data_IF_532334300448
#
_entry.id   IF_532334300448
#
_cell.length_a   1.000
_cell.length_b   1.000
_cell.length_c   1.000
_cell.angle_alpha   90.00
_cell.angle_beta   90.00
_cell.angle_gamma   90.00
#
_symmetry.space_group_name_H-M   'P 1'
#
loop_
_entity.id
_entity.type
_entity.pdbx_description
1 polymer ?
#
# COMPACT_ATOMS: atom_id res chain seq x y z
N UNK A 1 10.27 -30.74 22.53
CA UNK A 1 10.12 -30.72 21.19
C UNK A 1 9.92 -29.11 20.60
N UNK A 2 10.31 -28.42 19.92
CA UNK A 2 9.30 -26.98 19.55
C UNK A 2 9.31 -27.53 18.39
N UNK A 3 7.77 -27.21 18.60
CA UNK A 3 6.75 -27.12 17.37
C UNK A 3 7.57 -26.57 16.25
N UNK A 4 7.38 -26.75 15.40
CA UNK A 4 8.08 -25.86 14.50
C UNK A 4 7.17 -24.58 14.01
N UNK A 5 7.51 -23.14 14.14
CA UNK A 5 6.45 -21.89 13.95
C UNK A 5 6.24 -22.07 12.81
N UNK A 6 4.83 -22.04 12.33
CA UNK A 6 4.40 -21.46 10.98
C UNK A 6 4.92 -20.20 10.52
N UNK A 7 5.59 -20.32 9.53
CA UNK A 7 6.85 -19.29 8.52
C UNK A 7 4.94 -18.04 8.50
N UNK A 8 5.62 -16.79 8.90
CA UNK A 8 4.54 -15.96 9.07
C UNK A 8 4.83 -15.06 7.74
N UNK A 9 3.67 -14.25 7.30
CA UNK A 9 3.58 -13.87 5.89
C UNK A 9 3.50 -12.33 5.95
N UNK A 10 4.44 -11.38 5.16
CA UNK A 10 4.41 -9.94 5.44
C UNK A 10 3.91 -9.65 4.13
N UNK A 11 3.60 -8.44 3.33
CA UNK A 11 3.54 -7.70 2.37
C UNK A 11 3.82 -6.61 2.84
N UNK A 12 5.30 -5.80 2.10
CA UNK A 12 5.50 -4.39 1.94
C UNK A 12 5.06 -4.04 0.86
N UNK A 13 4.76 -3.18 0.86
CA UNK A 13 4.83 -2.07 -0.63
C UNK A 13 5.89 -1.23 -0.82
N UNK A 14 6.33 -0.95 -2.07
CA UNK A 14 7.09 0.12 -2.45
C UNK A 14 8.61 -0.85 -1.65
N UNK A 15 8.88 -1.83 -1.42
CA UNK A 15 9.73 -2.45 -0.24
C UNK A 15 11.26 -2.81 -1.26
N UNK A 16 11.22 -1.80 -2.60
CA UNK A 16 12.68 -2.18 -3.21
C UNK A 16 13.93 -1.60 -2.56
N UNK A 17 13.51 -0.36 -2.62
CA UNK A 17 14.65 1.05 -1.39
C UNK A 17 13.75 1.62 -0.45
N UNK A 18 14.70 2.43 0.15
CA UNK A 18 14.35 3.38 1.42
C UNK A 18 13.81 2.64 2.47
N UNK A 19 12.97 2.90 3.00
CA UNK A 19 12.20 2.60 4.40
C UNK A 19 11.76 1.44 4.24
N UNK A 20 11.03 0.49 3.07
CA UNK A 20 10.55 -0.30 2.76
C UNK A 20 11.29 -1.57 2.61
N UNK A 21 12.52 -1.19 2.10
CA UNK A 21 13.25 -2.43 1.65
C UNK A 21 14.26 -2.50 3.04
N UNK A 22 14.09 -1.92 3.97
CA UNK A 22 14.73 -2.33 5.11
C UNK A 22 13.63 -2.44 6.64
N UNK A 23 12.66 -2.20 6.51
CA UNK A 23 11.36 -2.96 6.91
C UNK A 23 11.36 -4.59 6.40
N UNK A 24 11.49 -4.87 5.38
CA UNK A 24 11.62 -5.98 4.79
C UNK A 24 12.77 -6.47 5.11
N UNK A 25 14.28 -6.04 5.37
CA UNK A 25 15.34 -6.97 5.85
C UNK A 25 14.63 -6.91 7.06
N UNK A 26 14.28 -6.65 7.89
CA UNK A 26 13.88 -6.47 9.41
C UNK A 26 12.54 -7.47 9.91
N UNK A 27 11.96 -7.59 8.95
CA UNK A 27 11.08 -8.67 9.07
C UNK A 27 11.30 -9.72 8.90
N UNK A 28 12.22 -10.20 7.91
CA UNK A 28 12.59 -11.35 7.38
C UNK A 28 14.02 -11.73 8.46
N UNK A 29 14.34 -10.93 9.23
CA UNK A 29 15.67 -11.27 10.31
C UNK A 29 14.70 -12.11 11.31
N UNK A 30 13.19 -11.28 11.59
CA UNK A 30 12.24 -12.14 12.35
C UNK A 30 11.38 -13.43 11.66
N UNK A 31 12.10 -13.92 10.90
CA UNK A 31 11.60 -15.33 10.86
C UNK A 31 9.87 -14.97 9.45
N UNK A 32 9.76 -13.74 9.24
CA UNK A 32 8.87 -13.78 8.36
C UNK A 32 9.54 -14.02 6.69
N UNK A 33 8.00 -14.66 6.10
CA UNK A 33 8.39 -14.71 4.88
C UNK A 33 7.93 -13.52 4.08
N UNK A 34 8.74 -12.66 3.33
CA UNK A 34 8.38 -10.98 3.02
C UNK A 34 8.16 -10.79 1.61
N UNK A 35 6.94 -10.50 1.24
CA UNK A 35 6.83 -10.23 -0.08
C UNK A 35 7.00 -8.75 -0.42
N UNK A 36 8.10 -8.54 -1.24
CA UNK A 36 8.18 -7.15 -1.34
C UNK A 36 7.48 -6.88 -3.31
N UNK A 37 6.40 -6.01 -2.51
CA UNK A 37 5.47 -5.51 -3.74
C UNK A 37 6.15 -4.45 -4.24
N UNK A 38 6.60 -4.20 -5.36
CA UNK A 38 7.40 -3.19 -6.23
C UNK A 38 7.05 -3.10 -7.72
N UNK A 39 6.81 -1.81 -7.85
CA UNK A 39 6.20 -1.73 -9.39
C UNK A 39 7.46 -2.16 -10.31
N UNK A 40 8.86 -1.96 -10.24
CA UNK A 40 9.83 -2.73 -11.21
C UNK A 40 9.98 -3.52 -10.69
N UNK A 41 10.15 -4.87 -11.80
CA UNK A 41 10.65 -6.52 -11.37
C UNK A 41 12.06 -6.26 -10.81
N UNK A 42 12.31 -5.50 -12.21
CA UNK A 42 14.49 -5.80 -12.03
C UNK A 42 15.11 -4.78 -10.44
N UNK A 43 14.06 -3.66 -10.24
CA UNK A 43 14.52 -3.66 -8.84
C UNK A 43 14.24 -4.23 -7.46
N UNK A 44 12.89 -4.95 -7.92
CA UNK A 44 12.39 -5.86 -7.14
C UNK A 44 13.88 -6.79 -6.37
N UNK A 45 13.88 -7.50 -7.57
CA UNK A 45 14.92 -8.48 -7.67
C UNK A 45 16.20 -8.40 -6.90
N UNK A 46 16.76 -6.66 -7.32
CA UNK A 46 18.05 -6.40 -6.90
C UNK A 46 17.62 -6.29 -5.47
N UNK A 47 16.59 -5.54 -4.89
CA UNK A 47 16.22 -5.41 -3.40
C UNK A 47 16.31 -7.28 -2.57
N UNK A 48 15.74 -8.09 -3.07
CA UNK A 48 15.63 -9.24 -2.53
C UNK A 48 17.29 -10.19 -2.58
N UNK A 49 17.86 -9.99 -3.68
CA UNK A 49 19.63 -9.88 -3.80
C UNK A 49 20.09 -9.22 -2.79
N UNK A 50 20.26 -7.90 -2.52
CA UNK A 50 20.36 -7.43 -1.07
C UNK A 50 20.01 -7.72 0.09
N UNK A 51 19.19 -8.17 0.55
CA UNK A 51 18.62 -8.36 2.06
C UNK A 51 19.21 -10.02 1.77
N UNK A 52 19.37 -10.83 0.89
CA UNK A 52 19.57 -12.03 0.89
C UNK A 52 20.92 -12.19 1.69
N UNK A 53 22.28 -10.89 1.12
CA UNK A 53 23.63 -10.94 1.27
C UNK A 53 23.33 -10.29 2.68
N UNK A 54 22.91 -9.79 3.47
CA UNK A 54 22.07 -9.29 4.50
C UNK A 54 21.90 -10.18 5.31
N UNK A 55 21.30 -11.20 5.17
CA UNK A 55 21.01 -12.44 6.27
C UNK A 55 20.64 -13.42 4.99
N UNK A 56 21.17 -14.21 4.51
CA UNK A 56 21.48 -15.13 3.81
C UNK A 56 20.47 -16.41 4.32
N UNK A 57 19.83 -16.46 5.54
CA UNK A 57 18.54 -17.72 5.28
C UNK A 57 17.04 -16.57 5.53
N UNK A 58 16.96 -15.18 4.99
CA UNK A 58 15.70 -14.59 4.91
C UNK A 58 14.89 -15.81 3.69
N UNK A 59 13.71 -15.49 4.12
CA UNK A 59 12.18 -15.89 3.17
C UNK A 59 12.20 -14.77 2.46
N UNK A 60 12.90 -14.42 1.31
CA UNK A 60 12.16 -13.14 0.73
C UNK A 60 11.82 -13.38 -0.84
N UNK A 61 10.97 -12.87 -1.24
CA UNK A 61 10.36 -12.67 -2.78
C UNK A 61 9.82 -11.05 -3.10
N UNK A 62 10.30 -11.46 -4.64
CA UNK A 62 9.07 -10.13 -5.03
C UNK A 62 8.00 -10.13 -5.62
N UNK A 63 6.97 -9.27 -5.81
CA UNK A 63 5.69 -9.41 -6.45
C UNK A 63 6.13 -7.97 -7.47
N UNK A 64 5.22 -8.13 -8.69
CA UNK A 64 4.65 -6.74 -9.32
C UNK A 64 3.53 -6.21 -8.32
N UNK A 65 3.82 -5.24 -8.32
CA UNK A 65 2.33 -4.49 -7.97
C UNK A 65 2.56 -2.85 -8.00
N UNK A 66 1.79 -1.88 -9.25
CA UNK A 66 1.87 -0.99 -9.48
C UNK A 66 0.60 -0.34 -8.87
N UNK A 67 0.75 0.74 -7.47
CA UNK A 67 -0.35 1.54 -7.49
C UNK A 67 -0.81 2.26 -8.39
N UNK A 68 -0.51 3.01 -9.32
CA UNK A 68 -0.94 3.88 -10.12
C UNK A 68 -2.05 3.33 -10.90
N UNK A 69 -2.64 1.72 -10.82
CA UNK A 69 -3.12 1.03 -11.51
C UNK A 69 -3.66 0.06 -10.60
N UNK A 70 -5.19 -0.08 -10.62
CA UNK A 70 -6.38 -0.72 -9.98
C UNK A 70 -6.63 -1.89 -10.25
N UNK A 71 -6.40 -2.24 -11.98
CA UNK A 71 -6.17 -3.69 -12.52
C UNK A 71 -4.58 -4.91 -11.80
N UNK A 72 -3.72 -4.16 -12.24
CA UNK A 72 -2.54 -4.17 -11.21
C UNK A 72 -2.69 -4.27 -9.66
N UNK A 73 -3.08 -3.79 -8.53
CA UNK A 73 -4.17 -3.81 -7.12
C UNK A 73 -4.62 -4.82 -7.29
N UNK A 74 -6.12 -5.49 -8.12
CA UNK A 74 -6.80 -6.67 -8.22
C UNK A 74 -5.95 -7.46 -8.37
N UNK A 75 -5.05 -7.99 -9.11
CA UNK A 75 -4.59 -8.93 -10.17
C UNK A 75 -3.28 -9.07 -8.69
N UNK A 76 -2.77 -8.54 -7.90
CA UNK A 76 -1.97 -8.70 -7.13
C UNK A 76 -2.95 -9.53 -5.86
N UNK A 77 -3.64 -8.90 -5.57
CA UNK A 77 -4.56 -9.08 -4.46
C UNK A 77 -5.24 -10.43 -4.75
N UNK A 78 -5.43 -10.95 -6.02
CA UNK A 78 -5.87 -12.15 -5.96
C UNK A 78 -5.37 -13.56 -6.54
N UNK A 79 -3.90 -13.00 -7.15
CA UNK A 79 -2.79 -14.00 -6.67
C UNK A 79 -2.68 -14.24 -5.20
N UNK A 80 -2.04 -13.19 -4.26
CA UNK A 80 -1.94 -13.63 -2.74
C UNK A 80 -2.75 -13.90 -2.28
N UNK A 81 -4.48 -14.07 -2.88
CA UNK A 81 -5.51 -14.81 -1.95
C UNK A 81 -5.24 -16.51 -2.69
N UNK A 82 -4.81 -16.30 -3.48
CA UNK A 82 -4.54 -18.03 -3.90
C UNK A 82 -3.44 -18.45 -3.03
N UNK A 83 -2.30 -18.22 -3.34
CA UNK A 83 -1.27 -18.78 -2.86
C UNK A 83 -1.11 -18.63 -1.43
N UNK A 84 -1.76 -18.12 -0.48
CA UNK A 84 -1.63 -17.73 0.99
C UNK A 84 -2.85 -18.01 1.54
N UNK A 85 -3.13 -18.99 3.04
CA UNK A 85 -3.86 -18.82 3.98
C UNK A 85 -4.56 -17.83 4.67
N UNK A 86 -3.17 -17.07 5.08
CA UNK A 86 -3.53 -15.81 5.92
C UNK A 86 -2.35 -15.00 5.61
N UNK A 87 -3.01 -13.56 6.38
CA UNK A 87 -1.37 -13.04 6.15
C UNK A 87 -1.64 -12.26 7.86
N UNK A 88 -0.32 -11.71 8.14
CA UNK A 88 0.09 -11.24 9.75
C UNK A 88 0.59 -10.31 9.79
N UNK A 89 1.04 -9.51 8.66
CA UNK A 89 1.80 -8.11 7.84
C UNK A 89 1.50 -7.52 6.81
N UNK A 90 0.64 -6.40 7.11
CA UNK A 90 0.61 -5.70 5.62
C UNK A 90 1.47 -4.29 5.92
N UNK A 91 2.11 -3.98 5.08
CA UNK A 91 2.93 -2.62 5.21
C UNK A 91 2.55 -1.86 4.19
N UNK A 92 1.87 -0.91 4.31
CA UNK A 92 1.63 0.28 3.23
C UNK A 92 2.37 1.16 3.20
N UNK A 93 3.58 0.94 2.68
CA UNK A 93 4.74 1.73 2.46
C UNK A 93 4.86 2.69 1.31
N UNK A 94 4.83 2.09 0.35
CA UNK A 94 4.88 3.16 -1.36
C UNK A 94 4.30 4.64 -1.18
N UNK A 95 5.22 5.23 -1.80
CA UNK A 95 4.36 6.20 -1.50
C UNK A 95 5.07 7.36 -2.94
N UNK A 96 4.66 8.33 -3.17
CA UNK A 96 5.15 9.22 -4.45
C UNK A 96 5.07 10.56 -3.79
N UNK A 97 6.17 11.29 -3.76
CA UNK A 97 6.35 12.55 -3.13
C UNK A 97 5.61 13.62 -4.31
N UNK A 98 5.02 15.03 -3.97
CA UNK A 98 4.25 15.98 -4.82
C UNK A 98 5.28 16.90 -5.51
N UNK A 99 6.98 16.97 -4.87
CA UNK A 99 7.39 18.10 -5.40
C UNK A 99 8.75 17.01 -6.40
N UNK A 100 9.01 17.39 -7.51
CA UNK A 100 9.77 17.41 -8.49
C UNK A 100 9.60 16.13 -9.39
N UNK A 101 8.88 15.40 -9.38
CA UNK A 101 8.20 15.12 -11.00
C UNK A 101 7.48 16.33 -11.52
N UNK A 102 7.69 16.86 -12.35
CA UNK A 102 6.64 18.00 -13.52
C UNK A 102 6.69 16.56 -14.39
N UNK A 103 5.55 15.81 -14.76
CA UNK A 103 4.86 15.77 -16.25
C UNK A 103 5.52 14.26 -16.09
N UNK A 104 4.85 13.26 -16.18
CA UNK A 104 4.19 12.31 -17.13
C UNK A 104 3.01 12.76 -16.68
N UNK A 105 1.83 13.50 -18.03
CA UNK A 105 0.63 13.43 -17.61
C UNK A 105 -0.10 12.31 -17.72
N UNK A 106 -0.64 11.23 -17.41
CA UNK A 106 -1.37 10.50 -17.70
C UNK A 106 -1.89 10.99 -18.66
N UNK A 107 -3.03 9.91 -19.72
CA UNK A 107 -3.43 10.57 -20.34
C UNK A 107 -4.89 11.28 -20.71
N UNK A 108 -5.40 11.02 -19.72
CA UNK A 108 -6.55 11.87 -19.33
C UNK A 108 -6.51 13.07 -18.36
N UNK A 109 -5.38 13.30 -18.03
CA UNK A 109 -5.67 14.56 -17.35
C UNK A 109 -5.70 14.95 -16.04
N UNK A 110 -5.54 13.56 -15.03
CA UNK A 110 -5.47 13.14 -13.88
C UNK A 110 -4.16 13.11 -12.84
N UNK A 111 -3.28 14.05 -13.14
CA UNK A 111 -2.24 14.53 -12.35
C UNK A 111 -2.31 14.58 -11.18
N UNK A 112 -2.96 15.30 -10.48
CA UNK A 112 -3.41 15.78 -9.36
C UNK A 112 -4.20 14.31 -8.49
N UNK A 113 -4.66 13.35 -9.03
CA UNK A 113 -5.23 12.16 -8.63
C UNK A 113 -4.45 11.31 -8.38
N UNK A 114 -2.85 11.24 -9.24
CA UNK A 114 -1.96 10.44 -8.95
C UNK A 114 -0.93 9.99 -7.41
N UNK A 115 -0.64 10.87 -7.05
CA UNK A 115 -0.54 10.93 -5.58
C UNK A 115 -0.95 10.52 -4.12
N UNK A 116 -2.86 11.17 -4.78
CA UNK A 116 -3.91 10.56 -3.97
C UNK A 116 -4.21 9.05 -4.09
N UNK A 117 -3.82 8.37 -5.41
CA UNK A 117 -4.23 7.17 -5.62
C UNK A 117 -2.92 6.05 -5.30
N UNK A 118 -1.98 6.59 -5.44
CA UNK A 118 -0.67 5.65 -4.87
C UNK A 118 -0.91 5.53 -3.61
N UNK A 119 -1.20 6.79 -2.97
CA UNK A 119 -0.50 6.97 -1.66
C UNK A 119 -1.19 6.26 -0.76
N UNK A 120 -2.61 6.34 -1.29
CA UNK A 120 -3.96 6.15 -0.36
C UNK A 120 -5.07 5.13 -0.58
N UNK A 121 -5.23 5.59 -2.29
CA UNK A 121 -6.70 5.12 -2.76
C UNK A 121 -6.30 3.21 -3.15
N UNK A 122 -5.21 3.25 -3.56
CA UNK A 122 -5.08 1.93 -4.27
C UNK A 122 -4.43 0.81 -2.65
N UNK A 123 -3.73 1.60 -1.78
CA UNK A 123 -3.48 1.02 -0.49
C UNK A 123 -5.17 0.62 0.23
N UNK A 124 -5.79 1.51 0.22
CA UNK A 124 -7.16 1.37 1.14
C UNK A 124 -7.81 0.00 -0.03
N UNK A 125 -7.52 -0.16 -1.56
CA UNK A 125 -8.13 -1.33 -2.14
C UNK A 125 -7.27 -2.03 -2.26
N UNK A 126 -6.57 -2.36 -1.71
CA UNK A 126 -5.35 -3.60 -1.17
C UNK A 126 -5.70 -3.90 0.09
N UNK A 127 -5.81 -3.12 0.91
CA UNK A 127 -6.59 -4.11 2.13
C UNK A 127 -7.80 -4.15 2.25
N UNK A 128 -8.34 -3.74 1.62
CA UNK A 128 -10.27 -4.33 1.48
C UNK A 128 -10.22 -5.84 0.60
N UNK A 129 -9.27 -6.06 -0.23
CA UNK A 129 -9.11 -7.35 -0.93
C UNK A 129 -8.45 -8.46 -0.05
N UNK A 130 -7.29 -8.24 0.76
CA UNK A 130 -6.68 -8.81 1.56
C UNK A 130 -7.10 -9.17 2.91
N UNK A 131 -8.88 -8.34 3.07
CA UNK A 131 -9.05 -8.16 4.73
C UNK A 131 -9.09 -9.66 4.93
N UNK A 132 -10.15 -10.51 4.51
CA UNK A 132 -9.91 -12.13 4.50
C UNK A 132 -8.63 -12.76 5.33
N UNK A 133 -7.87 -12.98 4.79
CA UNK A 133 -6.34 -13.23 4.98
C UNK A 133 -6.06 -12.51 6.03
N UNK A 134 -6.17 -11.04 6.03
CA UNK A 134 -5.99 -10.42 7.39
C UNK A 134 -6.50 -10.82 8.89
N UNK A 135 -7.66 -11.29 8.65
CA UNK A 135 -8.63 -11.62 9.84
C UNK A 135 -8.41 -13.41 10.05
N UNK A 136 -7.99 -13.80 9.22
CA UNK A 136 -7.43 -15.27 9.14
C UNK A 136 -6.20 -15.36 10.10
N UNK A 137 -5.51 -14.12 9.81
CA UNK A 137 -4.20 -14.22 10.91
C UNK A 137 -4.42 -13.76 12.39
N UNK A 138 -3.42 -14.71 12.59
CA UNK A 138 -3.61 -14.85 14.23
C UNK A 138 -3.29 -14.06 15.44
N UNK A 139 -1.94 -12.89 14.55
CA UNK A 139 -2.36 -11.29 14.98
C UNK A 139 -1.86 -10.71 14.38
N UNK A 140 -2.67 -10.17 13.25
CA UNK A 140 -2.73 -9.49 11.75
C UNK A 140 -2.49 -7.87 12.03
N UNK A 141 -1.49 -7.45 11.68
CA UNK A 141 -0.97 -5.90 11.83
C UNK A 141 -0.98 -5.51 10.41
N UNK A 142 -2.26 -4.43 10.11
CA UNK A 142 -1.45 -3.50 9.07
C UNK A 142 -1.11 -2.35 9.55
N UNK A 143 0.39 -1.56 9.05
CA UNK A 143 0.99 -0.73 9.39
C UNK A 143 1.17 0.20 8.36
N UNK A 144 0.15 1.78 8.10
CA UNK A 144 0.17 2.63 7.45
C UNK A 144 1.63 3.42 7.28
N UNK A 145 2.61 4.02 6.55
CA UNK A 145 3.32 4.77 6.58
C UNK A 145 3.24 6.20 6.03
N UNK A 146 2.73 6.83 7.05
CA UNK A 146 2.16 7.95 6.86
C UNK A 146 3.62 9.08 7.02
N UNK A 147 3.07 10.74 6.99
CA UNK A 147 4.63 11.38 7.11
C UNK A 147 3.72 12.81 8.00
N UNK A 148 4.99 13.41 8.96
CA UNK A 148 4.78 14.51 9.78
C UNK A 148 3.70 15.61 8.98
N UNK A 149 3.84 15.42 7.73
CA UNK A 149 3.37 16.57 6.71
C UNK A 149 1.96 16.55 6.52
N UNK A 150 0.87 15.35 7.33
CA UNK A 150 -0.20 15.42 7.37
C UNK A 150 -1.15 16.17 8.52
N UNK A 151 -0.34 16.47 9.06
CA UNK A 151 -0.68 17.55 9.98
C UNK A 151 -0.90 18.71 9.59
N UNK A 152 -0.40 19.56 7.88
CA UNK A 152 -0.71 20.38 7.51
C UNK A 152 -1.82 20.50 6.78
N UNK A 153 -2.39 19.61 6.07
CA UNK A 153 -3.61 19.21 5.48
C UNK A 153 -5.30 19.73 5.74
N UNK A 154 -5.71 20.08 4.82
CA UNK A 154 -6.37 21.24 5.03
C UNK A 154 -7.71 20.27 5.63
N UNK A 155 -8.93 20.70 6.37
CA UNK A 155 -9.95 19.65 6.60
C UNK A 155 -10.76 19.35 5.95
N UNK A 156 -10.75 19.90 4.76
CA UNK A 156 -11.21 19.57 3.60
C UNK A 156 -11.02 18.37 2.62
N UNK A 157 -10.22 17.39 3.39
CA UNK A 157 -9.44 16.13 2.57
C UNK A 157 -10.31 15.17 2.30
N UNK A 158 -11.47 14.95 3.15
CA UNK A 158 -12.65 14.06 2.83
C UNK A 158 -13.29 15.20 1.09
N UNK A 159 -13.31 15.90 0.67
CA UNK A 159 -14.02 16.38 -0.25
C UNK A 159 -13.28 16.09 -1.89
N UNK A 160 -11.88 15.61 -1.82
CA UNK A 160 -10.91 14.55 -2.71
C UNK A 160 -12.04 13.86 -3.80
N UNK A 161 -12.18 14.01 -4.58
CA UNK A 161 -13.03 13.53 -5.75
C UNK A 161 -13.00 12.32 -5.43
N UNK A 162 -12.17 11.59 -4.76
CA UNK A 162 -11.76 9.78 -4.86
C UNK A 162 -12.49 9.36 -4.01
N UNK A 163 -12.90 10.05 -2.68
CA UNK A 163 -14.13 9.64 -1.44
C UNK A 163 -15.32 9.79 -2.34
N UNK A 164 -16.00 10.01 -3.00
CA UNK A 164 -17.04 9.81 -4.12
C UNK A 164 -17.52 8.73 -4.51
N UNK A 165 -15.74 8.56 -5.48
CA UNK A 165 -15.41 7.70 -6.46
C UNK A 165 -15.63 5.97 -5.89
N UNK A 166 -15.11 5.82 -4.66
CA UNK A 166 -14.91 4.62 -3.58
C UNK A 166 -16.45 4.33 -3.36
N UNK A 167 -16.99 4.85 -3.28
CA UNK A 167 -18.81 4.28 -3.09
C UNK A 167 -19.08 4.17 -4.37
N UNK A 168 -18.82 4.25 -5.70
CA UNK A 168 -19.26 3.79 -6.75
C UNK A 168 -18.83 2.59 -7.43
N UNK A 169 -17.05 2.42 -6.10
CA UNK A 169 -16.60 0.76 -6.23
C UNK A 169 -17.67 -0.13 -5.80
N UNK A 170 -17.97 0.12 -4.78
CA UNK A 170 -18.78 -0.85 -3.65
C UNK A 170 -19.98 -1.36 -4.47
N UNK A 171 -20.65 -0.86 -5.50
CA UNK A 171 -21.54 -0.86 -6.41
C UNK A 171 -21.37 -1.38 -7.61
N UNK A 172 -20.31 -1.68 -7.77
CA UNK A 172 -19.87 -2.55 -8.82
C UNK A 172 -19.88 -1.41 -9.94
N UNK A 173 -19.77 -0.56 -10.26
CA UNK A 173 -20.07 0.39 -11.49
C UNK A 173 -18.08 0.87 -12.17
N UNK A 174 -18.37 0.10 -13.06
CA UNK A 174 -17.01 1.09 -13.72
C UNK A 174 -17.48 1.83 -14.47
N UNK A 175 -16.64 3.37 -13.57
CA UNK A 175 -17.33 4.52 -14.05
C UNK A 175 -16.39 6.03 -13.92
N UNK A 176 -15.26 6.40 -13.94
CA UNK A 176 -14.94 7.69 -13.93
C UNK A 176 -15.87 8.69 -14.35
N UNK A 177 -16.76 8.86 -13.03
CA UNK A 177 -17.06 10.60 -13.67
C UNK A 177 -15.88 11.91 -13.78
N UNK A 178 -16.01 12.70 -14.71
CA UNK A 178 -15.19 13.75 -15.37
C UNK A 178 -15.51 14.67 -14.99
N UNK A 179 -15.74 14.91 -13.18
CA UNK A 179 -16.30 16.50 -12.40
C UNK A 179 -14.97 17.07 -12.26
N UNK A 180 -13.82 17.14 -12.87
CA UNK A 180 -12.72 18.20 -12.45
C UNK A 180 -12.74 19.14 -12.09
N UNK A 181 -12.69 19.77 -11.05
CA UNK A 181 -12.85 21.07 -10.50
C UNK A 181 -10.87 21.25 -9.76
N UNK A 182 -10.35 22.09 -11.14
CA UNK A 182 -8.70 22.07 -11.40
C UNK A 182 -8.73 23.33 -10.07
N UNK A 183 -7.32 22.91 -9.80
CA UNK A 183 -6.85 23.73 -8.63
C UNK A 183 -6.51 23.66 -7.14
N UNK A 184 -6.32 22.37 -6.48
CA UNK A 184 -5.86 22.08 -5.33
C UNK A 184 -4.07 22.31 -5.49
N UNK A 185 -3.13 22.83 -4.74
CA UNK A 185 -2.39 23.16 -5.09
C UNK A 185 -1.47 21.71 -4.85
N UNK A 186 -0.06 21.19 -5.24
CA UNK A 186 0.19 19.96 -5.06
C UNK A 186 1.03 19.23 -3.42
N UNK A 187 1.38 20.21 -2.53
CA UNK A 187 1.47 20.31 -1.57
C UNK A 187 0.61 19.67 -0.36
N UNK A 188 -0.89 20.07 -0.89
CA UNK A 188 -2.56 19.98 -0.42
C UNK A 188 -2.36 18.21 -0.80
N UNK A 189 -1.98 17.90 -2.15
CA UNK A 189 -2.76 16.31 -2.25
C UNK A 189 -1.77 15.24 -1.25
N UNK A 190 -0.25 15.58 -1.29
CA UNK A 190 0.32 14.56 -0.92
C UNK A 190 0.36 14.51 0.58
N UNK A 191 0.41 16.06 1.33
CA UNK A 191 -0.43 16.02 2.70
C UNK A 191 -2.02 15.22 2.76
N UNK A 192 -2.60 15.60 2.35
CA UNK A 192 -3.92 15.20 2.06
C UNK A 192 -3.89 13.40 2.15
N UNK A 193 -2.96 12.99 0.89
CA UNK A 193 -2.54 11.97 1.19
C UNK A 193 -2.30 10.72 2.13
N UNK A 194 -1.58 11.87 3.12
CA UNK A 194 -0.85 11.24 4.38
C UNK A 194 -2.18 11.21 5.67
N UNK A 195 -2.86 12.19 5.46
CA UNK A 195 -3.76 12.65 6.16
C UNK A 195 -5.12 11.27 6.35
N UNK A 196 -5.57 11.09 5.00
CA UNK A 196 -6.32 9.85 4.91
C UNK A 196 -5.59 8.65 4.78
N UNK A 197 -4.58 8.03 4.75
CA UNK A 197 -3.89 7.22 5.08
C UNK A 197 -4.22 7.26 7.10
N UNK A 198 -3.89 8.02 8.17
CA UNK A 198 -3.76 7.68 9.22
C UNK A 198 -5.02 7.80 9.73
N UNK A 199 -6.31 8.20 9.17
CA UNK A 199 -7.47 8.34 9.38
C UNK A 199 -7.70 7.05 9.33
N UNK A 200 -7.39 6.25 8.23
CA UNK A 200 -7.78 4.72 7.25
C UNK A 200 -7.34 3.67 8.77
N UNK A 201 -5.76 4.15 9.27
CA UNK A 201 -5.16 3.29 10.40
C UNK A 201 -6.01 3.24 11.45
N UNK A 202 -6.67 4.80 12.05
CA UNK A 202 -7.70 4.68 12.83
C UNK A 202 -9.22 3.45 12.80
N UNK A 203 -9.07 3.82 11.62
CA UNK A 203 -10.68 3.44 11.12
C UNK A 203 -10.60 1.97 11.34
N UNK A 204 -9.67 1.24 10.73
CA UNK A 204 -9.04 -0.34 10.86
C UNK A 204 -9.14 -0.58 12.22
N UNK A 205 -8.21 0.40 12.81
CA UNK A 205 -8.44 0.41 14.40
C UNK A 205 -9.16 -0.14 15.50
N UNK A 206 -10.30 1.14 14.57
CA UNK A 206 -11.71 0.99 15.59
C UNK A 206 -12.40 -0.18 15.12
N UNK A 207 -12.20 -0.79 14.04
CA UNK A 207 -13.21 -1.93 13.68
C UNK A 207 -12.78 -3.26 13.70
N UNK A 208 -11.49 -3.44 13.93
CA UNK A 208 -10.97 -4.76 14.27
C UNK A 208 -9.77 -4.47 15.20
N UNK A 209 -9.37 -3.46 15.94
CA UNK A 209 -8.46 -3.41 16.55
C UNK A 209 -8.68 -4.00 18.28
N UNK A 210 -9.98 -4.97 18.82
CA UNK A 210 -10.19 -5.46 19.85
C UNK A 210 -10.37 -7.09 19.87
N UNK A 211 -9.51 -6.93 18.42
CA UNK A 211 -9.82 -8.95 18.28
C UNK A 211 -8.12 -9.28 18.34
#
# INVERSE_FOLDING_TARGET
>A
GATAKAIRTAIITGANTGVGRHTALGLAQHGFHCILACRSAERGKEAVAWIAEQHAAASVETRELDLADFASVESFAAHVRCDFECLDVLVLNAGIGGMGRALEATPDGADHDLVYRVNFVSHFLLTCRLLDLLERGTSARVVCVSSVVHRFAHARWHEHSHFRQLASYEKGMPGLSKDHNAKAPQCSTYSASKLALAVFAAEITRRYGAR
#
